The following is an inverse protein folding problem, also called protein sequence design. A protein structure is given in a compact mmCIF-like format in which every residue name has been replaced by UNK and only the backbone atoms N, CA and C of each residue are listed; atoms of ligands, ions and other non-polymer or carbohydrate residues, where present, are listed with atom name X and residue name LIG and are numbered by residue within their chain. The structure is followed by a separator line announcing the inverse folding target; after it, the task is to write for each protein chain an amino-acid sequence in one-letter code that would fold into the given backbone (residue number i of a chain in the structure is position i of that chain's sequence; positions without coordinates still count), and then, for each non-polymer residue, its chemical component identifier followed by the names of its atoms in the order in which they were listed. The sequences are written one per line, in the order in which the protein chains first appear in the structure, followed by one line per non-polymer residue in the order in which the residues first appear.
data_IF_043766910523
#
_entry.id   IF_043766910523
#
_cell.length_a   1.000
_cell.length_b   1.000
_cell.length_c   1.000
_cell.angle_alpha   90.00
_cell.angle_beta   90.00
_cell.angle_gamma   90.00
#
_symmetry.space_group_name_H-M   'P 1'
#
loop_
_entity.id
_entity.type
_entity.pdbx_description
1 polymer ?
#
# COMPACT_ATOMS: atom_id res chain seq x y z
N UNK A 1 -5.32 2.45 -11.84
CA UNK A 1 -6.19 3.33 -11.75
C UNK A 1 -5.18 5.31 -11.47
N UNK A 2 -6.24 5.77 -11.42
CA UNK A 2 -5.43 7.28 -11.51
C UNK A 2 -6.92 7.46 -10.85
N UNK A 3 -6.36 8.77 -10.04
CA UNK A 3 -7.09 9.95 -8.83
C UNK A 3 -8.42 10.64 -9.86
N UNK A 4 -9.24 10.81 -9.75
CA UNK A 4 -10.22 11.74 -10.16
C UNK A 4 -10.09 13.19 -9.71
N UNK A 5 -10.16 14.22 -10.61
CA UNK A 5 -9.90 15.56 -10.39
C UNK A 5 -8.91 16.14 -9.90
N UNK A 6 -7.71 15.50 -10.01
CA UNK A 6 -6.05 16.10 -9.74
C UNK A 6 -5.23 14.67 -10.22
N UNK A 7 -4.13 14.93 -10.04
CA UNK A 7 -2.58 14.60 -10.25
C UNK A 7 -2.46 13.76 -9.00
N UNK A 8 -2.59 13.81 -7.77
CA UNK A 8 -2.41 13.39 -6.72
C UNK A 8 -3.71 13.94 -5.22
N UNK A 9 -3.94 13.59 -4.37
CA UNK A 9 -4.65 13.79 -3.39
C UNK A 9 -4.23 15.41 -1.95
N UNK A 10 -3.33 15.91 -2.65
CA UNK A 10 -2.35 17.14 -2.14
C UNK A 10 -3.23 18.20 -1.37
N UNK A 11 -5.09 18.13 -2.30
CA UNK A 11 -5.92 19.49 -2.27
C UNK A 11 -6.43 18.76 -0.48
N UNK A 12 -6.38 17.05 -0.43
CA UNK A 12 -7.24 17.04 0.93
C UNK A 12 -6.49 17.17 1.94
N UNK A 13 -5.24 18.08 2.39
CA UNK A 13 -4.16 17.96 2.87
C UNK A 13 -5.10 18.79 4.41
N UNK A 14 -4.97 18.57 5.76
CA UNK A 14 -5.60 19.02 6.42
C UNK A 14 -6.86 18.63 6.64
N UNK A 15 -7.37 18.02 5.82
CA UNK A 15 -9.49 17.75 6.05
C UNK A 15 -9.50 16.09 6.39
N UNK A 16 -10.54 15.97 7.17
CA UNK A 16 -10.63 14.47 7.72
C UNK A 16 -11.09 13.57 6.38
N UNK A 17 -10.86 12.81 6.52
CA UNK A 17 -11.37 11.56 4.99
C UNK A 17 -11.43 10.37 5.00
N UNK A 18 -12.60 9.79 5.04
CA UNK A 18 -12.89 8.50 5.06
C UNK A 18 -12.49 7.27 3.91
N UNK A 19 -11.82 6.68 4.05
CA UNK A 19 -11.97 5.54 2.70
C UNK A 19 -13.05 4.26 3.03
N UNK A 20 -13.93 4.53 2.06
CA UNK A 20 -15.28 3.38 2.36
C UNK A 20 -15.19 2.18 1.32
N UNK A 21 -14.91 1.19 1.55
CA UNK A 21 -14.67 -0.04 1.19
C UNK A 21 -16.29 -1.11 1.21
N UNK A 22 -17.11 -1.13 -0.36
CA UNK A 22 -17.71 -1.87 -0.45
C UNK A 22 -17.85 -3.12 -1.41
N UNK A 23 -18.18 -4.17 -0.31
CA UNK A 23 -17.58 -5.99 -1.02
C UNK A 23 -19.05 -6.57 -1.36
N UNK A 24 -18.91 -7.17 -2.42
CA UNK A 24 -20.16 -8.06 -2.49
C UNK A 24 -19.46 -9.49 -2.79
N UNK A 25 -19.76 -10.70 -2.07
CA UNK A 25 -19.05 -11.91 -2.29
C UNK A 25 -18.15 -12.17 -1.85
N UNK A 26 -17.11 -11.32 -1.67
CA UNK A 26 -15.74 -11.67 -1.14
C UNK A 26 -15.33 -11.08 0.26
N UNK A 27 -14.07 -11.60 0.36
CA UNK A 27 -13.62 -11.22 1.43
C UNK A 27 -12.44 -9.81 1.73
N UNK A 28 -12.62 -9.35 2.58
CA UNK A 28 -11.74 -8.01 2.93
C UNK A 28 -10.22 -8.52 3.59
N UNK A 29 -8.96 -8.42 3.14
CA UNK A 29 -7.95 -8.96 4.07
C UNK A 29 -6.94 -8.13 5.12
N UNK A 30 -6.43 -6.65 4.09
CA UNK A 30 -6.06 -5.69 4.47
C UNK A 30 -5.78 -4.78 3.21
N UNK A 31 -5.68 -3.59 3.89
CA UNK A 31 -4.97 -2.63 3.08
C UNK A 31 -4.42 -1.78 3.96
N UNK A 32 -3.45 -0.72 2.78
CA UNK A 32 -2.54 0.34 3.51
C UNK A 32 -2.55 1.25 2.81
N UNK A 33 -1.89 2.40 2.81
CA UNK A 33 -1.84 3.71 2.07
C UNK A 33 0.10 3.79 1.95
N UNK A 34 0.12 4.00 1.09
CA UNK A 34 2.12 4.28 0.91
C UNK A 34 2.25 5.64 0.42
N UNK A 35 3.17 6.38 1.77
CA UNK A 35 3.29 7.65 1.02
C UNK A 35 4.44 7.88 -0.54
N UNK A 36 4.69 6.60 -1.18
CA UNK A 36 5.50 6.82 -2.30
C UNK A 36 5.14 5.58 -3.20
N UNK A 37 5.30 5.66 -5.00
CA UNK A 37 4.72 5.03 -5.80
C UNK A 37 5.58 3.60 -5.65
N UNK A 38 6.21 3.00 -5.00
CA UNK A 38 6.65 1.72 -4.42
C UNK A 38 5.74 1.02 -4.07
N UNK A 39 4.28 1.68 -3.34
CA UNK A 39 3.81 0.61 -2.75
C UNK A 39 4.02 0.01 -0.87
N UNK A 40 5.26 0.35 -0.84
CA UNK A 40 5.20 -0.33 0.95
C UNK A 40 4.77 0.30 1.52
N UNK A 41 4.17 -0.71 2.77
CA UNK A 41 3.43 -0.18 4.02
C UNK A 41 4.20 0.04 5.02
N UNK A 42 5.15 0.64 4.86
CA UNK A 42 5.47 0.57 6.16
C UNK A 42 5.73 0.05 7.42
N UNK A 43 4.41 -0.96 7.58
CA UNK A 43 3.97 -2.29 8.87
C UNK A 43 4.71 -3.54 8.55
N UNK A 44 4.58 -4.38 9.97
CA UNK A 44 5.12 -5.26 9.65
C UNK A 44 4.78 -6.50 9.05
N UNK A 45 5.21 -7.05 8.34
CA UNK A 45 5.36 -8.28 7.64
C UNK A 45 5.13 -9.27 8.38
N UNK A 46 5.02 -9.62 9.39
CA UNK A 46 5.12 -10.90 10.31
C UNK A 46 6.13 -12.08 10.04
N UNK A 47 5.45 -12.64 9.72
CA UNK A 47 6.50 -13.50 9.01
C UNK A 47 7.62 -13.50 8.25
N UNK A 48 7.60 -12.30 7.57
CA UNK A 48 8.58 -11.68 6.23
C UNK A 48 8.58 -12.41 5.24
N UNK A 49 9.25 -12.26 4.26
CA UNK A 49 8.87 -12.67 3.03
C UNK A 49 10.02 -12.45 2.39
N UNK A 50 10.69 -13.10 0.83
CA UNK A 50 11.77 -13.20 0.34
C UNK A 50 12.16 -11.72 -0.13
N UNK A 51 12.87 -10.88 -0.36
CA UNK A 51 13.25 -9.49 -1.01
C UNK A 51 12.64 -8.81 0.40
N UNK A 52 12.55 -8.97 1.27
CA UNK A 52 12.23 -7.61 2.95
C UNK A 52 13.83 -7.98 3.13
N UNK A 53 13.69 -6.85 3.46
CA UNK A 53 15.08 -6.05 4.31
C UNK A 53 15.01 -6.46 5.71
N UNK A 54 13.91 -6.82 6.42
CA UNK A 54 13.43 -6.53 7.98
C UNK A 54 12.59 -7.02 8.44
N UNK A 55 11.81 -6.66 9.87
CA UNK A 55 10.54 -7.00 10.18
C UNK A 55 10.09 -6.34 9.72
N UNK A 56 9.88 -5.04 8.81
CA UNK A 56 8.87 -3.47 8.48
C UNK A 56 8.84 -4.10 6.62
N UNK A 57 8.04 -3.63 6.21
CA UNK A 57 7.96 -3.21 4.43
C UNK A 57 8.46 -2.28 4.04
N UNK A 58 9.54 -1.79 4.17
CA UNK A 58 10.38 -0.76 3.39
C UNK A 58 10.64 -0.67 2.24
N UNK A 59 10.19 -1.43 1.91
CA UNK A 59 10.90 -1.64 0.02
C UNK A 59 9.88 -1.84 -0.73
N UNK A 60 8.33 -2.13 -0.23
CA UNK A 60 7.19 -2.23 -1.54
C UNK A 60 7.39 -3.25 -2.80
N UNK A 61 7.19 -3.10 -3.53
CA UNK A 61 7.15 -3.67 -5.06
C UNK A 61 8.97 -4.15 -5.35
N UNK A 62 9.64 -3.97 -4.68
CA UNK A 62 11.37 -4.58 -5.02
C UNK A 62 11.06 -5.86 -4.46
N UNK A 63 10.43 -5.84 -3.36
CA UNK A 63 10.61 -7.00 -2.51
C UNK A 63 9.96 -8.49 -3.34
N UNK A 64 9.03 -8.27 -4.34
CA UNK A 64 8.31 -8.85 -5.36
C UNK A 64 9.49 -9.40 -6.19
N UNK A 65 10.22 -8.27 -6.94
CA UNK A 65 10.90 -8.52 -8.32
C UNK A 65 12.44 -9.29 -7.59
N UNK A 66 12.49 -9.23 -6.54
CA UNK A 66 13.52 -9.97 -6.68
C UNK A 66 13.17 -11.55 -6.22
N UNK A 67 12.10 -11.76 -6.61
CA UNK A 67 11.69 -12.76 -6.21
C UNK A 67 11.30 -13.74 -7.86
N UNK A 68 11.13 -12.94 -8.80
CA UNK A 68 10.83 -13.37 -10.23
C UNK A 68 11.91 -13.87 -10.98
N UNK A 69 13.08 -14.71 -10.55
CA UNK A 69 13.72 -15.37 -11.27
C UNK A 69 13.35 -16.68 -11.34
#
# INVERSE_FOLDING_TARGET
MRWQGGEDLSVLRGQPVRLHFELTGGSFYAFWVSQDATGRSDGYVAAGGPGYTGSRDTVGRKALQLNSR
#
